data_IF_257861171077
#
_entry.id   IF_257861171077
#
_cell.length_a   1.000
_cell.length_b   1.000
_cell.length_c   1.000
_cell.angle_alpha   90.00
_cell.angle_beta   90.00
_cell.angle_gamma   90.00
#
_symmetry.space_group_name_H-M   'P 1'
#
loop_
_entity.id
_entity.type
_entity.pdbx_description
1 polymer ?
#
# COMPACT_ATOMS: atom_id res chain seq x y z
N UNK A 1 12.16 5.40 13.64
CA UNK A 1 12.17 6.78 13.38
C UNK A 1 11.02 7.72 13.99
N UNK A 2 11.03 7.68 15.22
CA UNK A 2 9.62 8.55 15.67
C UNK A 2 10.20 10.32 15.92
N UNK A 3 11.32 10.73 16.53
CA UNK A 3 11.43 12.02 15.93
C UNK A 3 12.10 12.07 14.66
N UNK A 4 12.21 13.52 13.63
CA UNK A 4 11.58 14.14 13.68
C UNK A 4 9.83 14.19 13.62
N UNK A 5 9.38 13.00 13.49
CA UNK A 5 7.90 13.11 12.86
C UNK A 5 6.73 13.12 14.01
N UNK A 6 7.51 13.15 15.16
CA UNK A 6 6.75 13.63 15.99
C UNK A 6 6.22 15.22 17.11
N UNK A 7 7.68 15.88 16.34
CA UNK A 7 7.31 17.26 16.45
C UNK A 7 5.98 18.05 16.00
N UNK A 8 4.99 18.58 16.47
CA UNK A 8 4.03 19.40 15.83
C UNK A 8 3.65 20.00 14.94
N UNK A 9 4.90 20.65 14.77
CA UNK A 9 5.17 21.08 13.75
C UNK A 9 5.50 20.67 12.39
N UNK A 10 6.09 19.29 12.42
CA UNK A 10 6.26 18.15 11.66
C UNK A 10 4.78 17.75 10.96
N UNK A 11 4.52 17.35 12.08
CA UNK A 11 3.07 16.76 12.09
C UNK A 11 1.81 17.26 11.00
N UNK A 12 2.11 19.15 11.39
CA UNK A 12 0.53 20.08 10.72
C UNK A 12 1.59 20.46 9.43
N UNK A 13 2.97 19.82 9.27
CA UNK A 13 3.69 20.24 7.80
C UNK A 13 2.89 19.52 6.71
N UNK A 14 2.24 20.00 5.76
CA UNK A 14 2.13 19.50 4.54
C UNK A 14 3.51 18.63 3.70
N UNK A 15 3.47 17.67 3.81
CA UNK A 15 4.72 16.34 3.56
C UNK A 15 4.15 14.99 3.20
N UNK A 16 3.43 14.75 1.67
CA UNK A 16 2.72 13.88 1.29
C UNK A 16 3.43 13.04 1.00
N UNK A 17 5.08 12.65 0.82
CA UNK A 17 5.64 11.49 0.92
C UNK A 17 6.01 10.70 2.31
N UNK A 18 5.44 11.51 3.49
CA UNK A 18 5.66 10.59 4.37
C UNK A 18 5.01 11.34 6.18
N UNK A 19 4.08 12.49 5.66
CA UNK A 19 3.42 13.14 6.96
C UNK A 19 1.97 12.76 6.83
N UNK A 20 1.25 11.47 6.21
CA UNK A 20 0.31 11.03 6.17
C UNK A 20 0.09 10.79 8.19
N UNK A 21 -1.28 11.27 8.69
CA UNK A 21 -1.47 10.86 9.47
C UNK A 21 -3.40 10.15 9.40
N UNK A 22 -3.84 9.09 9.56
CA UNK A 22 -4.74 8.53 9.68
C UNK A 22 -5.15 7.31 10.84
N UNK A 23 -6.48 6.26 10.11
CA UNK A 23 -6.33 5.52 11.49
C UNK A 23 -6.69 4.32 10.28
N UNK A 24 -6.68 3.12 10.87
CA UNK A 24 -7.02 2.17 9.65
C UNK A 24 -7.91 1.96 9.14
N UNK A 25 -9.60 2.26 9.71
CA UNK A 25 -10.91 2.97 8.97
C UNK A 25 -10.42 3.96 7.95
N UNK A 26 -10.12 4.85 7.98
CA UNK A 26 -9.67 5.84 7.07
C UNK A 26 -9.19 5.67 5.92
N UNK A 27 -8.27 4.87 6.43
CA UNK A 27 -6.75 4.33 5.38
C UNK A 27 -8.09 3.68 4.54
N UNK A 28 -8.27 2.41 5.10
CA UNK A 28 -8.82 1.38 4.18
C UNK A 28 -9.64 1.89 3.08
N UNK A 29 -10.96 3.05 3.74
CA UNK A 29 -11.53 3.98 2.83
C UNK A 29 -11.00 4.54 1.75
N UNK A 30 -9.70 4.93 1.59
CA UNK A 30 -8.79 5.68 0.26
C UNK A 30 -8.81 4.18 -0.55
N UNK A 31 -8.70 3.16 -0.08
CA UNK A 31 -8.30 1.72 -0.86
C UNK A 31 -9.58 1.62 -1.32
N UNK A 32 -10.77 1.49 -0.54
CA UNK A 32 -11.67 0.82 -1.11
C UNK A 32 -12.12 1.67 -2.56
N UNK A 33 -11.88 2.98 -2.70
CA UNK A 33 -12.40 3.75 -3.63
C UNK A 33 -11.55 3.40 -4.61
N UNK A 34 -10.43 3.04 -4.43
CA UNK A 34 -9.75 2.25 -5.61
C UNK A 34 -9.84 0.72 -6.22
N UNK A 35 -10.23 0.27 -4.92
CA UNK A 35 -10.81 -1.43 -5.16
C UNK A 35 -11.58 -1.57 -6.01
N UNK A 36 -12.65 -0.44 -6.19
CA UNK A 36 -14.01 -0.13 -6.81
C UNK A 36 -14.40 0.38 -7.73
N UNK A 37 -12.74 0.47 -8.28
CA UNK A 37 -12.76 0.96 -10.13
C UNK A 37 -12.95 2.78 -10.06
N UNK A 38 -12.67 3.53 -8.67
CA UNK A 38 -12.75 5.08 -8.52
C UNK A 38 -14.14 5.78 -7.68
N UNK A 39 -14.98 4.60 -7.10
CA UNK A 39 -15.96 5.01 -6.71
C UNK A 39 -15.84 4.38 -5.63
N UNK A 40 -16.27 5.11 -4.29
CA UNK A 40 -16.61 4.76 -2.94
C UNK A 40 -18.24 5.39 -2.76
N UNK A 41 -18.96 4.47 -1.79
CA UNK A 41 -20.31 4.79 -1.22
C UNK A 41 -21.03 5.78 -2.28
N UNK A 42 -21.21 4.77 -3.51
CA UNK A 42 -22.14 5.54 -4.93
C UNK A 42 -21.38 7.08 -4.91
N UNK A 43 -20.26 7.24 -4.83
CA UNK A 43 -19.74 8.68 -5.14
C UNK A 43 -18.57 8.44 -6.24
N UNK A 44 -18.43 8.52 -7.57
CA UNK A 44 -17.23 8.58 -7.96
C UNK A 44 -16.48 9.52 -7.87
N UNK A 45 -15.12 9.42 -7.64
CA UNK A 45 -14.27 10.27 -7.80
C UNK A 45 -12.80 9.88 -8.90
N UNK A 46 -12.98 8.91 -9.13
CA UNK A 46 -11.91 8.72 -10.59
C UNK A 46 -12.91 7.61 -11.63
N UNK A 47 -12.60 7.72 -12.69
CA UNK A 47 -12.89 6.69 -13.97
C UNK A 47 -12.43 5.36 -13.83
N UNK A 48 -13.12 4.76 -14.00
CA UNK A 48 -12.62 3.27 -13.81
C UNK A 48 -11.14 2.92 -14.93
N UNK A 49 -11.46 3.31 -15.93
CA UNK A 49 -9.95 3.40 -17.21
C UNK A 49 -8.82 3.98 -16.50
N UNK A 50 -9.00 5.10 -15.21
CA UNK A 50 -7.90 5.97 -14.76
C UNK A 50 -7.41 4.90 -13.89
N UNK A 51 -8.07 4.44 -12.85
CA UNK A 51 -7.90 3.68 -11.98
C UNK A 51 -7.14 2.13 -12.37
N UNK A 52 -7.79 1.97 -13.53
CA UNK A 52 -7.24 0.68 -14.26
C UNK A 52 -5.41 0.98 -14.82
N UNK A 53 -5.53 2.20 -15.28
CA UNK A 53 -4.40 2.22 -15.84
C UNK A 53 -3.23 2.34 -14.44
N UNK A 54 -3.63 2.73 -13.16
CA UNK A 54 -2.41 2.98 -12.41
C UNK A 54 -1.55 1.86 -11.87
N UNK A 55 -2.52 0.33 -12.68
CA UNK A 55 -1.49 -0.63 -12.49
C UNK A 55 -0.21 -0.76 -13.60
N UNK A 56 -0.40 -0.08 -14.66
CA UNK A 56 0.48 0.04 -15.86
C UNK A 56 1.98 0.19 -15.22
N UNK A 57 3.12 -0.54 -15.69
CA UNK A 57 4.63 -0.44 -15.60
C UNK A 57 5.00 0.64 -15.73
N UNK A 58 6.07 1.68 -14.83
CA UNK A 58 6.72 2.51 -15.29
C UNK A 58 8.10 2.58 -16.19
N UNK A 59 8.73 3.21 -16.88
CA UNK A 59 9.86 3.13 -17.78
C UNK A 59 10.99 2.40 -16.66
N UNK A 60 11.77 1.41 -16.77
CA UNK A 60 12.79 0.82 -16.19
C UNK A 60 12.32 0.09 -15.38
N UNK A 61 10.65 -0.16 -15.47
CA UNK A 61 10.67 -1.26 -14.13
C UNK A 61 11.08 -2.70 -13.79
N UNK A 62 11.95 -3.13 -14.24
CA UNK A 62 12.28 -4.46 -14.05
C UNK A 62 14.09 -3.61 -13.47
N UNK A 63 14.19 -2.39 -13.26
CA UNK A 63 16.03 -2.00 -13.13
C UNK A 63 15.81 -2.21 -11.68
N UNK A 64 17.17 -2.39 -11.04
CA UNK A 64 17.38 -1.93 -9.69
C UNK A 64 17.01 -0.46 -9.08
N UNK A 65 16.88 -0.55 -7.91
CA UNK A 65 16.40 1.06 -7.80
C UNK A 65 17.94 1.25 -6.79
N UNK A 66 18.58 2.62 -7.07
CA UNK A 66 19.69 2.74 -6.28
C UNK A 66 19.24 3.42 -4.83
N UNK A 67 18.34 4.15 -5.13
CA UNK A 67 17.64 4.84 -3.56
C UNK A 67 17.24 3.30 -3.03
N UNK A 68 16.96 2.23 -3.64
CA UNK A 68 16.44 1.21 -2.57
C UNK A 68 17.36 0.37 -2.59
N UNK A 69 18.74 0.36 -2.30
CA UNK A 69 19.58 -0.72 -1.90
C UNK A 69 20.02 -1.78 -3.04
N UNK A 70 19.58 -1.17 -4.26
CA UNK A 70 19.66 -1.81 -5.53
C UNK A 70 18.88 -3.05 -5.97
N UNK A 71 17.82 -3.35 -4.88
CA UNK A 71 16.70 -3.98 -4.91
C UNK A 71 15.48 -3.49 -6.15
N UNK A 72 15.29 -4.51 -7.12
CA UNK A 72 13.59 -4.30 -7.44
C UNK A 72 12.76 -3.58 -6.81
N UNK A 73 12.00 -2.69 -7.56
CA UNK A 73 10.76 -1.98 -6.43
C UNK A 73 9.61 -1.96 -7.56
N UNK A 74 8.89 -2.98 -7.49
CA UNK A 74 7.58 -3.29 -8.17
C UNK A 74 6.45 -1.77 -8.54
N UNK A 75 7.46 -0.47 -8.87
CA UNK A 75 6.53 0.81 -8.77
C UNK A 75 5.90 0.96 -9.82
N UNK A 76 4.51 0.99 -10.07
CA UNK A 76 4.03 1.23 -11.06
C UNK A 76 4.04 2.91 -11.42
N UNK A 77 3.80 3.61 -12.84
CA UNK A 77 4.05 5.02 -12.90
C UNK A 77 3.25 5.52 -12.76
N UNK A 78 2.32 5.52 -12.13
CA UNK A 78 1.32 5.91 -10.79
C UNK A 78 1.74 6.41 -9.64
N UNK A 79 3.00 5.68 -9.54
CA UNK A 79 3.79 5.78 -8.20
C UNK A 79 3.13 5.04 -6.99
N UNK A 80 2.08 4.38 -7.32
CA UNK A 80 1.58 2.93 -6.24
C UNK A 80 2.60 1.91 -6.47
N UNK A 81 3.31 1.13 -5.60
CA UNK A 81 3.51 -0.08 -5.70
C UNK A 81 2.86 -1.40 -5.71
N UNK A 82 3.50 -1.80 -6.73
CA UNK A 82 2.41 -3.74 -6.88
C UNK A 82 2.12 -4.16 -6.05
N UNK A 83 1.45 -4.91 -5.34
CA UNK A 83 1.40 -5.97 -4.80
C UNK A 83 2.02 -7.25 -5.54
N UNK A 84 1.91 -8.72 -4.81
CA UNK A 84 2.42 -10.08 -5.79
C UNK A 84 3.57 -10.40 -5.36
N UNK A 85 4.59 -9.88 -4.53
CA UNK A 85 5.78 -10.14 -4.37
C UNK A 85 6.05 -11.55 -3.51
N UNK A 86 6.87 -12.03 -3.43
CA UNK A 86 7.19 -13.30 -2.70
C UNK A 86 7.91 -12.76 -1.45
N UNK A 87 8.03 -11.92 -0.84
CA UNK A 87 8.44 -10.99 -0.33
C UNK A 87 8.39 -10.03 0.44
N UNK A 88 8.57 -9.55 1.51
CA UNK A 88 7.91 -8.26 2.13
C UNK A 88 8.43 -6.90 1.46
N UNK A 89 8.20 -5.85 1.25
CA UNK A 89 6.75 -5.35 1.94
C UNK A 89 5.76 -5.29 1.73
N UNK A 90 5.60 -6.16 0.59
CA UNK A 90 4.29 -6.26 -0.48
C UNK A 90 3.86 -7.35 -1.37
N UNK A 91 4.20 -8.39 -0.19
CA UNK A 91 3.93 -9.57 -0.27
C UNK A 91 2.23 -9.96 0.79
N UNK A 92 1.96 -8.83 1.33
CA UNK A 92 0.32 -9.10 1.78
C UNK A 92 -0.72 -9.32 1.02
N UNK A 93 -0.52 -8.03 0.03
CA UNK A 93 -1.43 -8.23 -1.43
C UNK A 93 -1.33 -9.07 -1.97
N UNK A 94 -1.62 -10.24 -2.64
CA UNK A 94 -1.16 -11.47 -3.22
C UNK A 94 -1.34 -11.42 -4.68
N UNK A 95 -2.59 -10.20 -5.19
CA UNK A 95 -2.49 -9.92 -6.59
C UNK A 95 -1.28 -9.13 -7.37
N UNK A 96 -0.76 -9.10 -8.52
CA UNK A 96 0.03 -8.37 -9.12
C UNK A 96 -0.54 -7.37 -9.12
N UNK A 97 -2.12 -7.23 -9.61
CA UNK A 97 -2.78 -6.05 -9.67
C UNK A 97 -3.05 -5.32 -8.51
N UNK A 98 -2.94 -5.66 -7.57
CA UNK A 98 -2.94 -4.79 -6.33
C UNK A 98 -2.58 -3.37 -6.43
N UNK A 99 -3.12 -2.67 -6.12
CA UNK A 99 -2.37 -1.21 -5.82
C UNK A 99 -2.04 -1.35 -4.06
N UNK A 100 -0.98 -0.81 -4.00
CA UNK A 100 -0.18 -0.96 -2.09
C UNK A 100 0.49 0.75 -2.16
N UNK A 101 0.72 0.76 -0.94
CA UNK A 101 2.11 1.60 -0.34
C UNK A 101 2.26 0.91 0.75
N UNK A 102 3.66 0.16 0.82
CA UNK A 102 4.03 0.15 2.28
C UNK A 102 4.48 1.57 2.82
N UNK A 103 4.55 1.72 3.95
CA UNK A 103 5.33 2.50 4.85
C UNK A 103 6.03 2.20 5.56
N UNK A 104 7.25 3.15 6.22
CA UNK A 104 8.75 2.42 7.04
C UNK A 104 8.02 2.29 8.18
N UNK A 105 8.48 1.16 8.67
CA UNK A 105 7.91 0.68 9.82
C UNK A 105 6.59 -0.52 10.08
N UNK A 106 6.14 -0.97 8.52
CA UNK A 106 5.49 -2.02 8.85
C UNK A 106 3.55 -2.10 8.47
N UNK A 107 3.59 -0.26 8.33
CA UNK A 107 2.55 0.03 8.10
C UNK A 107 1.89 -0.33 6.68
N UNK A 108 0.78 -0.32 6.20
CA UNK A 108 0.24 -0.71 4.55
C UNK A 108 -1.02 -0.54 4.37
N UNK A 109 -1.41 -0.14 3.26
CA UNK A 109 -2.58 -0.07 2.71
C UNK A 109 -2.70 -0.61 1.15
N UNK A 110 -3.72 -1.45 0.97
CA UNK A 110 -3.94 -1.85 -0.98
C UNK A 110 -5.57 -1.96 -0.54
N UNK A 111 -5.40 -2.08 -2.25
CA UNK A 111 -6.72 -2.10 -2.96
C UNK A 111 -6.11 -3.21 -3.70
N UNK A 112 -7.00 -4.39 -3.53
CA UNK A 112 -7.14 -5.87 -4.81
C UNK A 112 -8.70 -5.39 -5.60
N UNK A 113 -8.59 -5.26 -6.63
CA UNK A 113 -9.36 -4.97 -7.52
C UNK A 113 -10.73 -6.19 -8.13
N UNK A 114 -9.59 -7.10 -8.21
CA UNK A 114 -10.34 -8.47 -8.56
C UNK A 114 -11.22 -8.88 -7.56
N UNK A 115 -10.64 -8.92 -6.16
CA UNK A 115 -11.24 -8.90 -4.52
C UNK A 115 -12.14 -8.50 -4.30
N UNK A 116 -12.40 -6.93 -4.87
CA UNK A 116 -12.99 -5.54 -4.53
C UNK A 116 -12.74 -5.35 -2.80
N UNK A 117 -11.44 -5.63 -2.58
CA UNK A 117 -10.88 -6.11 -1.14
C UNK A 117 -9.97 -4.47 -1.21
N UNK A 118 -10.44 -4.00 -0.08
CA UNK A 118 -9.16 -2.65 0.39
C UNK A 118 -9.39 -3.26 2.28
N UNK A 119 -8.06 -2.97 2.69
CA UNK A 119 -7.11 -3.19 3.48
C UNK A 119 -6.36 -2.04 3.74
N UNK A 120 -6.18 -1.65 5.33
CA UNK A 120 -5.39 -0.50 6.10
C UNK A 120 -4.81 -1.20 6.90
N UNK A 121 -3.66 -1.75 7.38
CA UNK A 121 -2.80 -1.81 8.45
C UNK A 121 -2.28 -0.79 9.04
N UNK A 122 -2.41 -0.09 10.40
CA UNK A 122 -2.18 0.98 11.20
C UNK A 122 -1.91 0.76 12.51
N UNK A 123 0.03 1.03 12.60
CA UNK A 123 -0.12 0.76 14.09
C UNK A 123 1.27 1.51 14.63
N UNK A 124 1.66 1.52 15.60
CA UNK A 124 2.77 2.68 16.39
C UNK A 124 4.19 1.57 16.69
N UNK A 125 4.26 0.47 16.83
CA UNK A 125 5.33 -0.15 16.80
C UNK A 125 5.95 -0.45 15.71
N UNK A 126 7.03 0.48 15.64
CA UNK A 126 7.82 0.26 13.60
C UNK A 126 8.37 -1.40 13.99
N UNK A 127 8.47 -1.81 13.24
CA UNK A 127 9.08 -3.10 13.19
C UNK A 127 9.88 -3.17 11.28
N UNK A 128 11.04 -3.86 10.91
CA UNK A 128 11.06 -4.80 9.78
C UNK A 128 11.41 -6.14 9.53
N UNK A 129 10.81 -6.80 8.68
CA UNK A 129 10.75 -8.00 8.66
C UNK A 129 10.82 -8.41 6.93
N UNK A 130 11.89 -9.44 6.76
CA UNK A 130 12.18 -10.20 5.56
C UNK A 130 11.61 -11.15 4.99
N UNK A 131 11.44 -12.18 6.23
CA UNK A 131 10.90 -13.26 6.53
C UNK A 131 9.50 -13.11 5.78
N UNK A 132 8.78 -13.57 5.23
CA UNK A 132 7.36 -13.87 4.97
C UNK A 132 6.23 -14.29 6.08
N UNK A 133 7.14 -15.26 6.79
CA UNK A 133 6.09 -16.38 7.60
C UNK A 133 6.32 -15.18 9.07
N UNK A 134 7.12 -14.48 9.19
CA UNK A 134 7.28 -13.89 10.89
C UNK A 134 6.14 -12.44 10.11
N UNK A 135 5.71 -12.24 8.79
CA UNK A 135 5.67 -10.77 8.16
C UNK A 135 4.03 -10.31 8.95
N UNK A 136 3.70 -9.79 9.95
CA UNK A 136 2.15 -9.61 10.03
C UNK A 136 1.34 -8.85 9.41
N UNK A 137 1.63 -8.33 8.37
CA UNK A 137 0.81 -7.62 6.92
C UNK A 137 0.46 -8.79 6.75
N UNK A 138 1.55 -9.97 6.19
CA UNK A 138 1.17 -11.06 5.69
C UNK A 138 0.37 -12.29 5.84
N UNK A 139 0.42 -12.07 7.26
CA UNK A 139 -0.20 -13.23 8.06
C UNK A 139 -1.57 -12.30 8.45
N UNK A 140 -1.90 -11.21 9.00
CA UNK A 140 -3.15 -10.39 8.68
C UNK A 140 -3.81 -10.79 7.35
N UNK A 141 -3.38 -10.36 6.40
CA UNK A 141 -3.37 -10.01 5.05
C UNK A 141 -4.17 -11.70 4.49
N UNK A 142 -3.64 -12.72 4.54
CA UNK A 142 -3.87 -13.96 4.32
C UNK A 142 -5.02 -14.44 5.39
N UNK A 143 -5.22 -13.95 6.33
CA UNK A 143 -6.62 -14.63 7.39
C UNK A 143 -7.46 -13.73 6.68
N UNK A 144 -7.58 -12.59 6.39
CA UNK A 144 -8.48 -11.81 5.58
C UNK A 144 -9.15 -12.54 4.97
N UNK A 145 -8.23 -12.36 3.66
CA UNK A 145 -8.72 -13.58 2.49
C UNK A 145 -9.43 -14.51 2.26
N UNK A 146 -8.91 -15.74 3.56
CA UNK A 146 -9.32 -16.93 3.89
C UNK A 146 -10.90 -16.29 3.97
N UNK A 147 -11.02 -15.28 5.28
CA UNK A 147 -12.24 -15.14 5.24
C UNK A 147 -13.64 -14.43 4.56
N UNK A 148 -12.69 -14.42 3.50
CA UNK A 148 -13.84 -13.78 1.97
C UNK A 148 -14.81 -15.40 1.07
N UNK A 149 -14.22 -16.54 1.55
CA UNK A 149 -14.71 -17.50 0.84
C UNK A 149 -15.70 -18.06 2.08
#
# INVERSE_FOLDING_TARGET
>A
MPDPFERPYVRRACIPAVGGIFNARSNARFWAMLANGGQFNGVRLLSEERVASFAAPRPHFKDADPVFFGMVVPIAWSGFWLGGAENPPVSAPRNMRALCHPGMGGNIGWADPDLKLAVGICHNRMFDTVDIAEDSRTIIGDAIRAALR
#
